data_IF_951832628148
#
_entry.id   IF_951832628148
#
_cell.length_a   1.000
_cell.length_b   1.000
_cell.length_c   1.000
_cell.angle_alpha   90.00
_cell.angle_beta   90.00
_cell.angle_gamma   90.00
#
_symmetry.space_group_name_H-M   'P 1'
#
loop_
_entity.id
_entity.type
_entity.pdbx_description
1 polymer ?
#
# COMPACT_ATOMS: atom_id res chain seq x y z
N UNK A 1 30.48 -4.26 36.84
CA UNK A 1 29.19 -4.77 36.51
C UNK A 1 28.21 -3.63 36.55
N UNK A 2 27.48 -2.46 36.95
CA UNK A 2 26.58 -1.72 37.49
C UNK A 2 26.19 -0.94 36.33
N UNK A 3 27.33 -0.46 35.84
CA UNK A 3 27.03 0.86 34.84
C UNK A 3 26.18 0.65 33.85
N UNK A 4 26.07 -0.79 32.93
CA UNK A 4 25.01 -1.11 31.67
C UNK A 4 23.86 -1.34 32.00
N UNK A 5 23.41 -1.68 33.47
CA UNK A 5 21.71 -1.48 33.44
C UNK A 5 21.02 -0.58 33.91
N UNK A 6 21.60 0.92 33.92
CA UNK A 6 21.04 1.91 33.82
C UNK A 6 20.84 2.43 32.97
N UNK A 7 21.82 2.53 31.96
CA UNK A 7 21.86 3.10 30.89
C UNK A 7 20.09 2.65 30.12
N UNK A 8 19.94 1.06 30.01
CA UNK A 8 18.77 -0.02 29.72
C UNK A 8 17.76 0.67 30.19
N UNK A 9 17.46 0.86 31.28
CA UNK A 9 16.18 1.35 32.40
C UNK A 9 15.96 3.07 31.86
N UNK A 10 16.73 4.14 31.66
CA UNK A 10 16.46 5.00 30.89
C UNK A 10 16.64 5.32 29.77
N UNK A 11 16.64 3.95 28.83
CA UNK A 11 16.24 4.19 27.26
C UNK A 11 14.64 3.78 27.04
N UNK A 12 14.26 2.78 28.32
CA UNK A 12 13.13 2.36 28.15
C UNK A 12 12.01 3.51 28.64
N UNK A 13 12.29 4.22 29.61
CA UNK A 13 11.60 5.65 29.95
C UNK A 13 11.51 6.79 29.50
N UNK A 14 12.32 6.43 28.35
CA UNK A 14 12.32 7.50 26.84
C UNK A 14 11.07 7.19 25.88
N UNK A 15 11.22 5.43 26.04
CA UNK A 15 10.34 5.09 25.26
C UNK A 15 8.40 4.97 25.69
N UNK A 16 8.72 5.11 27.26
CA UNK A 16 7.26 5.10 27.52
C UNK A 16 6.81 6.65 27.78
N UNK A 17 7.90 7.48 27.91
CA UNK A 17 7.39 9.38 27.89
C UNK A 17 6.92 9.84 26.51
N UNK A 18 7.50 9.05 25.78
CA UNK A 18 7.13 9.58 24.55
C UNK A 18 5.54 9.64 23.95
N UNK A 19 5.66 8.43 23.69
CA UNK A 19 4.00 7.83 23.85
C UNK A 19 2.85 8.68 24.64
N UNK A 20 3.19 9.06 26.27
CA UNK A 20 1.95 9.46 26.78
C UNK A 20 2.45 10.93 26.58
N UNK A 21 3.04 11.44 26.42
CA UNK A 21 3.38 12.85 26.16
C UNK A 21 2.54 12.88 24.51
N UNK A 22 2.94 11.91 23.69
CA UNK A 22 1.94 12.30 22.19
C UNK A 22 0.48 12.19 22.76
N UNK A 23 0.03 10.87 23.71
CA UNK A 23 -1.18 11.07 24.07
C UNK A 23 -1.74 12.56 24.45
N UNK A 24 -1.24 12.90 25.01
CA UNK A 24 -1.75 14.54 25.94
C UNK A 24 -1.87 15.45 24.97
N UNK A 25 -0.90 16.18 24.13
CA UNK A 25 -0.76 16.68 23.07
C UNK A 25 -1.53 16.59 22.28
N UNK A 26 -2.32 14.81 21.79
CA UNK A 26 -3.38 14.98 20.57
C UNK A 26 -4.66 15.77 21.18
N UNK A 27 -4.88 14.71 22.88
CA UNK A 27 -5.87 15.09 23.44
C UNK A 27 -6.23 17.38 23.60
N UNK A 28 -5.08 17.74 23.91
CA UNK A 28 -4.87 18.95 24.09
C UNK A 28 -5.20 19.63 22.56
N UNK A 29 -5.30 19.62 21.73
CA UNK A 29 -4.86 19.84 20.47
C UNK A 29 -6.38 19.65 19.88
N UNK A 30 -7.07 18.47 20.47
CA UNK A 30 -8.14 18.04 20.03
C UNK A 30 -9.58 19.41 21.06
N UNK A 31 -8.87 19.27 21.88
CA UNK A 31 -9.59 20.13 22.58
C UNK A 31 -9.67 21.54 22.42
N UNK A 32 -8.98 22.51 21.95
CA UNK A 32 -8.33 23.39 21.03
C UNK A 32 -9.34 23.23 19.86
N UNK A 33 -8.94 22.99 19.24
CA UNK A 33 -9.96 22.48 17.87
C UNK A 33 -11.62 22.12 17.82
N UNK A 34 -11.89 21.54 19.25
CA UNK A 34 -13.52 21.40 19.80
C UNK A 34 -13.90 22.58 20.15
N UNK A 35 -13.46 23.69 20.65
CA UNK A 35 -13.52 24.69 21.11
C UNK A 35 -13.15 26.03 19.84
N UNK A 36 -13.25 25.59 18.66
CA UNK A 36 -12.72 26.72 17.72
C UNK A 36 -11.32 27.76 17.95
N UNK A 37 -10.80 27.33 18.65
CA UNK A 37 -9.34 27.98 19.04
C UNK A 37 -8.25 27.16 17.57
N UNK A 38 -8.70 27.35 16.58
CA UNK A 38 -7.62 26.19 15.37
C UNK A 38 -5.99 26.60 15.54
N UNK A 39 -5.99 28.23 15.92
CA UNK A 39 -4.24 28.25 15.93
C UNK A 39 -3.87 27.76 17.10
N UNK A 40 -4.31 27.44 18.12
CA UNK A 40 -3.77 27.06 19.29
C UNK A 40 -3.85 25.57 19.23
N UNK A 41 -5.04 25.00 18.31
CA UNK A 41 -4.65 23.24 17.53
C UNK A 41 -3.23 23.26 17.29
N UNK A 42 -3.37 24.06 16.02
CA UNK A 42 -2.32 24.65 14.89
C UNK A 42 -1.15 24.10 15.28
N UNK A 43 -0.42 25.15 16.60
CA UNK A 43 0.60 25.23 17.15
C UNK A 43 1.08 23.70 18.40
N UNK A 44 -0.33 23.26 18.66
CA UNK A 44 -0.28 22.23 19.81
C UNK A 44 0.29 20.93 18.40
N UNK A 45 -0.08 20.60 17.59
CA UNK A 45 0.36 19.71 16.42
C UNK A 45 1.45 20.02 15.97
N UNK A 46 1.80 21.08 15.38
CA UNK A 46 3.43 21.58 15.07
C UNK A 46 4.55 20.98 16.08
N UNK A 47 4.19 21.69 17.18
CA UNK A 47 5.18 20.59 18.32
C UNK A 47 5.00 19.71 18.64
N UNK A 48 4.01 18.64 18.56
CA UNK A 48 4.10 17.28 18.67
C UNK A 48 5.06 16.79 17.16
N UNK A 49 4.69 17.72 16.16
CA UNK A 49 5.26 16.87 15.13
C UNK A 49 6.93 17.48 14.72
N UNK A 50 7.28 18.00 15.41
CA UNK A 50 9.28 18.18 15.77
C UNK A 50 9.22 17.51 16.56
N UNK A 51 8.83 16.78 17.46
CA UNK A 51 9.33 15.47 18.17
C UNK A 51 9.02 14.43 17.37
N UNK A 52 7.68 13.95 16.85
CA UNK A 52 7.43 13.08 15.72
C UNK A 52 7.03 13.23 14.45
N UNK A 53 8.01 13.29 13.93
CA UNK A 53 7.85 13.86 12.55
C UNK A 53 6.83 12.86 11.82
N UNK A 54 7.22 11.72 11.66
CA UNK A 54 6.45 10.22 11.01
C UNK A 54 4.83 10.04 11.98
N UNK A 55 4.14 10.97 12.93
CA UNK A 55 2.90 10.75 13.40
C UNK A 55 1.93 11.43 12.25
N UNK A 56 1.30 10.14 11.65
CA UNK A 56 0.03 10.78 10.61
C UNK A 56 -0.82 11.03 11.56
N UNK A 57 -1.25 10.82 12.64
CA UNK A 57 -2.50 11.12 13.35
C UNK A 57 -1.92 12.98 13.39
N UNK A 58 -1.35 13.01 14.11
CA UNK A 58 -1.04 14.35 14.41
C UNK A 58 -1.04 15.35 13.17
N UNK A 59 -0.37 15.06 11.64
CA UNK A 59 -0.56 15.56 10.61
C UNK A 59 -1.95 15.72 9.95
N UNK A 60 -2.94 14.71 10.01
CA UNK A 60 -4.06 14.68 9.74
C UNK A 60 -4.94 16.02 11.07
N UNK A 61 -4.43 16.04 12.36
CA UNK A 61 -5.45 16.64 12.67
C UNK A 61 -4.87 18.45 12.87
N UNK A 62 -3.39 18.65 12.41
CA UNK A 62 -2.55 19.54 11.77
C UNK A 62 -3.35 19.99 10.51
N UNK A 63 -3.53 19.17 9.34
CA UNK A 63 -4.40 19.41 8.41
C UNK A 63 -6.00 19.39 8.68
N UNK A 64 -6.73 19.23 9.47
CA UNK A 64 -8.30 19.89 9.55
C UNK A 64 -8.25 21.03 10.31
N UNK A 65 -7.09 21.29 11.46
CA UNK A 65 -7.47 22.55 11.71
C UNK A 65 -6.87 23.68 10.63
N UNK A 66 -6.01 23.75 9.85
CA UNK A 66 -5.48 24.48 8.91
C UNK A 66 -6.83 24.61 7.98
N UNK A 67 -7.56 24.19 7.85
CA UNK A 67 -8.81 23.34 7.21
C UNK A 67 -9.45 24.53 7.50
N UNK A 68 -10.22 25.00 8.90
CA UNK A 68 -10.56 25.92 9.35
C UNK A 68 -10.32 27.37 9.44
N UNK A 69 -8.64 27.18 9.23
CA UNK A 69 -8.62 28.53 8.87
C UNK A 69 -8.23 29.03 7.88
N UNK A 70 -8.84 28.33 6.80
CA UNK A 70 -8.65 28.82 5.72
C UNK A 70 -7.26 28.45 4.94
N UNK A 71 -6.45 27.97 5.47
CA UNK A 71 -4.85 27.92 5.04
C UNK A 71 -4.70 26.41 4.17
N UNK A 72 -5.72 26.28 2.96
CA UNK A 72 -6.32 25.30 1.90
C UNK A 72 -4.78 24.44 1.48
N UNK A 73 -3.65 25.29 1.05
CA UNK A 73 -2.78 25.12 0.30
C UNK A 73 -1.60 24.25 1.36
N UNK A 74 -1.51 24.74 2.61
CA UNK A 74 -0.91 23.63 3.59
C UNK A 74 -1.80 22.71 4.23
N UNK A 75 -3.22 22.58 4.32
CA UNK A 75 -3.35 21.84 4.37
C UNK A 75 -3.61 20.75 3.79
N UNK A 76 -3.76 20.64 2.43
CA UNK A 76 -3.12 19.75 0.91
C UNK A 76 -2.08 18.96 1.38
N UNK A 77 -0.96 19.65 1.62
CA UNK A 77 0.32 19.00 1.73
C UNK A 77 0.39 17.96 2.71
N UNK A 78 -0.48 18.34 3.59
CA UNK A 78 -0.20 17.22 5.10
C UNK A 78 -1.34 15.86 4.89
N UNK A 79 -2.37 16.15 4.15
CA UNK A 79 -3.04 15.05 3.42
C UNK A 79 -2.44 14.08 2.72
N UNK A 80 -1.41 14.74 1.31
CA UNK A 80 -1.13 14.38 0.44
C UNK A 80 0.13 13.26 1.33
N UNK A 81 0.71 13.89 2.18
CA UNK A 81 1.76 13.30 2.92
C UNK A 81 1.02 12.22 3.56
N UNK A 82 -0.09 11.95 4.35
CA UNK A 82 -0.32 10.85 5.03
C UNK A 82 -1.07 9.66 3.88
N UNK A 83 -1.35 10.13 2.56
CA UNK A 83 -1.64 9.43 1.92
C UNK A 83 -0.74 8.35 1.43
N UNK A 84 0.69 8.73 1.30
CA UNK A 84 1.89 8.12 0.72
C UNK A 84 2.71 7.55 1.99
N UNK A 85 3.02 7.98 2.91
CA UNK A 85 3.32 7.65 4.57
C UNK A 85 2.50 6.93 5.13
N UNK A 86 1.39 6.62 5.10
CA UNK A 86 0.37 5.83 5.98
C UNK A 86 -0.29 4.63 6.14
N UNK A 87 0.17 3.22 6.05
CA UNK A 87 -0.20 2.46 6.72
C UNK A 87 -1.76 1.87 7.19
N UNK A 88 -2.45 2.88 8.10
CA UNK A 88 -3.52 2.90 8.38
C UNK A 88 -4.68 3.79 7.16
N UNK A 89 -5.23 2.60 6.74
CA UNK A 89 -6.21 2.83 5.76
C UNK A 89 -7.02 3.93 5.73
N UNK A 90 -7.79 3.92 7.09
CA UNK A 90 -8.90 4.51 7.86
C UNK A 90 -8.05 6.23 7.67
N UNK A 91 -7.11 6.51 8.12
CA UNK A 91 -6.49 7.97 8.05
C UNK A 91 -6.37 8.23 6.40
N UNK A 92 -6.27 7.03 5.36
CA UNK A 92 -5.61 7.32 3.91
C UNK A 92 -7.17 8.00 3.23
N UNK A 93 -7.96 6.76 3.89
CA UNK A 93 -9.23 7.73 3.18
C UNK A 93 -9.84 8.78 3.61
N UNK A 94 -9.94 9.27 5.38
CA UNK A 94 -9.91 10.62 5.45
C UNK A 94 -9.05 11.63 4.72
N UNK A 95 -7.75 11.46 4.81
CA UNK A 95 -7.11 12.77 3.79
C UNK A 95 -7.83 12.51 2.41
N UNK A 96 -7.77 11.69 1.78
CA UNK A 96 -8.40 11.55 0.29
C UNK A 96 -9.91 12.53 0.53
N UNK A 97 -10.51 12.01 1.45
CA UNK A 97 -12.11 13.14 1.39
C UNK A 97 -11.34 14.78 1.96
N UNK A 98 -10.74 14.28 2.75
CA UNK A 98 -10.10 15.79 3.07
C UNK A 98 -9.26 16.70 1.74
N UNK A 99 -9.01 16.30 1.28
CA UNK A 99 -8.35 16.51 -0.79
C UNK A 99 -9.53 17.14 -1.33
N UNK A 100 -10.45 16.39 -1.53
CA UNK A 100 -11.64 16.27 -2.38
C UNK A 100 -12.57 17.37 -2.13
N UNK A 101 -12.54 17.34 -0.87
CA UNK A 101 -13.69 18.71 -0.18
C UNK A 101 -12.87 19.65 -0.40
N UNK A 102 -11.74 20.18 -0.43
CA UNK A 102 -10.56 21.55 -0.64
C UNK A 102 -10.37 22.04 -2.42
N UNK A 103 -11.47 20.60 -3.08
CA UNK A 103 -11.75 21.25 -4.26
C UNK A 103 -10.67 20.69 -4.94
N UNK A 104 -9.50 19.55 -4.28
CA UNK A 104 -8.73 18.83 -5.16
C UNK A 104 -9.39 17.57 -6.08
N UNK A 105 -10.11 18.03 -6.67
CA UNK A 105 -10.75 16.67 -7.37
C UNK A 105 -9.08 16.20 -8.18
N UNK A 106 -8.33 15.59 -7.20
CA UNK A 106 -7.28 14.78 -7.85
C UNK A 106 -8.35 13.71 -7.90
N UNK A 107 -7.73 13.29 -9.61
CA UNK A 107 -7.52 12.18 -10.50
C UNK A 107 -6.69 11.39 -9.46
N UNK A 108 -6.97 10.70 -7.99
CA UNK A 108 -5.97 9.57 -7.45
C UNK A 108 -6.99 8.78 -8.08
N UNK A 109 -8.07 8.39 -8.92
CA UNK A 109 -8.26 7.63 -9.98
C UNK A 109 -6.90 7.10 -10.64
N UNK A 110 -5.89 6.49 -9.98
CA UNK A 110 -4.96 6.01 -11.03
C UNK A 110 -4.05 6.79 -12.26
N UNK A 111 -3.78 7.87 -11.94
CA UNK A 111 -2.74 8.29 -12.59
C UNK A 111 -1.70 8.98 -11.97
N UNK A 112 -0.95 8.39 -10.91
CA UNK A 112 0.59 8.60 -10.06
C UNK A 112 1.39 7.81 -10.84
N UNK A 113 1.98 8.74 -11.53
CA UNK A 113 3.51 8.10 -12.04
C UNK A 113 4.42 7.85 -10.44
N UNK A 114 3.53 7.40 -10.17
CA UNK A 114 4.74 6.98 -8.98
C UNK A 114 5.72 5.83 -9.82
N UNK A 115 7.20 6.24 -9.69
CA UNK A 115 8.76 5.74 -10.65
C UNK A 115 8.53 4.81 -9.16
N UNK A 116 8.50 4.80 -8.65
CA UNK A 116 9.20 3.46 -7.41
C UNK A 116 8.09 3.15 -6.36
N UNK A 117 8.11 2.28 -6.39
CA UNK A 117 7.26 1.54 -4.89
C UNK A 117 7.83 0.71 -4.12
N UNK A 118 8.15 1.05 -3.15
CA UNK A 118 8.65 -0.38 -2.23
C UNK A 118 7.28 -1.19 -1.72
N UNK A 119 7.17 -2.07 -1.87
CA UNK A 119 6.01 -2.89 -1.35
C UNK A 119 7.05 -3.99 -0.24
N UNK A 120 6.03 -3.93 1.12
CA UNK A 120 6.29 -5.58 1.62
C UNK A 120 5.94 -6.31 2.20
N UNK A 121 6.57 -7.28 1.46
CA UNK A 121 5.87 -9.05 1.77
C UNK A 121 5.37 -9.54 2.32
N UNK A 122 4.68 -10.17 3.07
CA UNK A 122 4.57 -11.61 3.83
C UNK A 122 5.80 -12.38 3.52
N UNK A 123 6.51 -12.80 3.88
CA UNK A 123 7.14 -14.03 3.91
C UNK A 123 6.72 -15.26 4.65
N UNK A 124 6.77 -16.14 3.69
CA UNK A 124 6.02 -18.53 4.26
C UNK A 124 6.63 -18.85 3.70
N UNK A 125 8.21 -18.71 4.64
CA UNK A 125 9.53 -19.76 3.65
C UNK A 125 9.96 -18.83 2.34
N UNK A 126 10.09 -19.77 1.60
CA UNK A 126 10.60 -18.93 0.32
C UNK A 126 9.82 -17.95 -0.18
N UNK A 127 8.25 -17.98 0.03
CA UNK A 127 7.26 -17.54 -0.93
C UNK A 127 6.87 -15.65 -0.31
N UNK A 128 7.07 -15.28 -1.16
CA UNK A 128 6.67 -13.62 -0.96
C UNK A 128 5.39 -13.55 -1.15
N UNK A 129 4.46 -12.84 -0.31
CA UNK A 129 3.06 -12.46 -1.14
C UNK A 129 2.86 -11.37 -1.08
N UNK A 130 2.44 -10.51 -2.11
CA UNK A 130 2.26 -9.10 -2.35
C UNK A 130 0.67 -9.25 -2.36
N UNK A 131 0.56 -8.44 -1.26
CA UNK A 131 -1.25 -7.94 -0.67
C UNK A 131 -1.71 -6.86 -1.52
N UNK A 132 -2.84 -6.22 -1.86
CA UNK A 132 -3.39 -4.95 -2.28
C UNK A 132 -3.02 -4.95 -3.60
N UNK A 133 -3.09 -6.19 -4.60
CA UNK A 133 -2.87 -5.64 -5.72
C UNK A 133 -4.21 -5.39 -6.57
N UNK A 134 -4.43 -4.22 -7.42
CA UNK A 134 -5.60 -4.24 -8.05
C UNK A 134 -5.77 -4.44 -8.97
N UNK A 135 -6.25 -5.03 -9.63
CA UNK A 135 -6.85 -5.67 -11.07
C UNK A 135 -8.06 -4.90 -12.13
N UNK A 136 -7.62 -4.28 -12.94
CA UNK A 136 -8.64 -3.31 -13.94
C UNK A 136 -9.20 -2.40 -12.95
N UNK A 137 -8.82 -1.60 -12.00
CA UNK A 137 -8.94 -1.38 -11.02
C UNK A 137 -10.78 -1.41 -10.76
N UNK A 138 -10.61 -2.88 -10.47
CA UNK A 138 -11.85 -3.72 -10.04
C UNK A 138 -11.55 -4.12 -8.77
N UNK A 139 -10.72 -5.15 -8.85
CA UNK A 139 -10.47 -6.71 -7.98
C UNK A 139 -9.46 -6.30 -7.37
N UNK A 140 -9.38 -6.03 -6.19
CA UNK A 140 -8.17 -6.41 -5.36
C UNK A 140 -8.38 -7.54 -4.60
N UNK A 141 -6.46 -7.80 -4.31
CA UNK A 141 -6.26 -9.33 -4.47
C UNK A 141 -4.74 -9.13 -3.76
N UNK A 142 -4.63 -10.67 -3.95
CA UNK A 142 -2.98 -10.92 -3.68
C UNK A 142 -2.76 -11.63 -4.68
N UNK A 143 -0.82 -11.94 -4.77
CA UNK A 143 -0.51 -12.78 -5.72
C UNK A 143 0.81 -13.05 -5.05
N UNK A 144 1.41 -14.01 -5.17
CA UNK A 144 2.54 -14.57 -4.56
C UNK A 144 3.28 -13.80 -6.20
N UNK A 145 4.93 -13.73 -5.61
CA UNK A 145 5.39 -13.21 -6.27
C UNK A 145 6.41 -14.39 -6.85
N UNK A 146 6.69 -14.60 -8.33
CA UNK A 146 7.09 -15.48 -8.89
C UNK A 146 7.87 -14.98 -10.28
N UNK A 147 9.27 -14.76 -9.66
CA UNK A 147 10.46 -14.66 -10.89
C UNK A 147 11.07 -15.65 -11.42
N UNK A 148 10.13 -17.00 -11.42
CA UNK A 148 10.56 -17.84 -12.35
C UNK A 148 9.26 -18.35 -13.73
N UNK A 149 8.42 -17.78 -13.14
CA UNK A 149 6.99 -17.29 -14.44
C UNK A 149 7.05 -16.61 -15.25
N UNK A 150 7.32 -17.37 -16.81
CA UNK A 150 7.54 -16.10 -17.41
C UNK A 150 6.24 -14.91 -17.98
N UNK A 151 4.91 -15.79 -17.74
CA UNK A 151 3.90 -15.01 -17.33
C UNK A 151 3.11 -14.69 -15.97
N UNK A 152 2.43 -13.81 -16.02
CA UNK A 152 1.52 -13.46 -14.72
C UNK A 152 0.55 -14.87 -14.67
N UNK A 153 0.00 -15.32 -13.55
CA UNK A 153 -1.18 -16.47 -13.60
C UNK A 153 -2.22 -15.87 -12.72
N UNK A 154 -3.27 -16.12 -13.20
CA UNK A 154 -5.07 -16.01 -12.70
C UNK A 154 -5.76 -17.07 -12.27
N UNK A 155 -6.29 -17.22 -11.36
CA UNK A 155 -7.61 -18.81 -11.32
C UNK A 155 -8.25 -17.96 -12.72
N UNK A 156 -8.87 -19.14 -12.90
CA UNK A 156 -10.71 -19.19 -13.56
C UNK A 156 -11.76 -18.61 -12.94
N UNK A 157 -11.41 -18.31 -11.54
CA UNK A 157 -12.16 -17.06 -10.70
C UNK A 157 -12.01 -16.16 -10.90
N UNK A 158 -10.73 -15.94 -10.62
CA UNK A 158 -10.18 -14.15 -10.83
C UNK A 158 -10.62 -14.10 -12.55
N UNK A 159 -10.34 -14.49 -13.11
CA UNK A 159 -11.10 -14.26 -15.08
C UNK A 159 -12.01 -13.72 -14.85
N UNK A 160 -13.25 -14.76 -14.17
CA UNK A 160 -14.76 -14.57 -13.92
C UNK A 160 -15.15 -13.46 -13.42
N UNK A 161 -14.14 -12.71 -12.20
CA UNK A 161 -14.69 -11.45 -11.44
C UNK A 161 -14.56 -10.36 -12.36
N UNK A 162 -13.07 -10.57 -13.60
CA UNK A 162 -12.61 -9.73 -13.94
C UNK A 162 -13.61 -9.14 -15.20
N UNK A 163 -14.77 -10.52 -15.49
CA UNK A 163 -15.30 -9.84 -17.35
C UNK A 163 -14.51 -10.68 -18.03
N UNK A 164 -13.19 -11.41 -18.18
CA UNK A 164 -12.41 -11.68 -19.26
C UNK A 164 -13.20 -12.95 -19.76
N UNK A 165 -13.45 -12.97 -20.68
CA UNK A 165 -13.57 -14.11 -21.31
C UNK A 165 -12.58 -15.10 -22.04
N UNK A 166 -12.32 -16.54 -22.09
CA UNK A 166 -11.85 -17.46 -21.95
C UNK A 166 -11.76 -18.09 -23.29
N UNK A 167 -13.13 -18.22 -23.98
CA UNK A 167 -13.83 -19.14 -24.89
C UNK A 167 -13.02 -18.96 -26.13
N UNK A 168 -12.33 -18.01 -26.61
CA UNK A 168 -11.48 -18.00 -27.56
C UNK A 168 -10.07 -17.66 -27.56
N UNK A 169 -9.96 -17.80 -26.39
CA UNK A 169 -8.52 -17.26 -25.60
C UNK A 169 -7.66 -18.64 -26.12
N UNK A 170 -6.18 -18.23 -27.47
CA UNK A 170 -5.29 -18.78 -27.53
C UNK A 170 -4.78 -19.90 -26.14
N UNK A 171 -4.50 -21.32 -26.42
CA UNK A 171 -4.47 -22.15 -25.58
C UNK A 171 -2.44 -22.09 -25.71
N UNK A 172 -1.95 -21.91 -24.70
CA UNK A 172 -0.27 -22.03 -24.78
C UNK A 172 -0.23 -23.20 -23.48
N UNK A 173 0.45 -24.55 -24.40
CA UNK A 173 1.29 -25.31 -23.67
C UNK A 173 2.51 -24.84 -22.38
N UNK A 174 2.37 -25.07 -21.34
CA UNK A 174 3.19 -24.08 -20.28
C UNK A 174 4.34 -25.41 -19.20
N UNK A 175 5.38 -25.43 -18.77
CA UNK A 175 6.18 -26.03 -17.77
C UNK A 175 5.49 -25.39 -16.55
N UNK A 176 4.68 -26.12 -15.80
CA UNK A 176 4.77 -26.03 -14.42
C UNK A 176 5.50 -26.98 -13.17
N UNK A 177 5.78 -26.19 -11.62
CA UNK A 177 6.12 -27.40 -10.57
C UNK A 177 5.54 -28.37 -10.69
N UNK A 178 4.61 -28.56 -11.29
CA UNK A 178 4.00 -30.16 -11.24
C UNK A 178 4.04 -30.94 -12.77
N UNK A 179 4.61 -30.56 -13.86
CA UNK A 179 4.82 -30.79 -14.53
C UNK A 179 3.90 -29.58 -16.37
N UNK A 180 3.55 -30.43 -16.72
CA UNK A 180 3.25 -29.48 -18.52
C UNK A 180 1.39 -28.88 -18.03
N UNK A 181 0.91 -28.42 -17.93
CA UNK A 181 -0.37 -27.57 -18.33
C UNK A 181 -0.58 -26.58 -18.99
N UNK A 182 -1.73 -27.31 -19.69
CA UNK A 182 -2.48 -26.27 -20.97
C UNK A 182 -3.29 -24.97 -20.17
N UNK A 183 -2.92 -23.79 -20.50
CA UNK A 183 -3.60 -22.43 -19.67
C UNK A 183 -3.91 -21.51 -20.78
N UNK A 184 -5.02 -20.70 -20.80
CA UNK A 184 -5.63 -19.44 -21.68
C UNK A 184 -4.80 -18.58 -21.43
N UNK A 185 -4.36 -17.94 -22.73
CA UNK A 185 -3.54 -16.77 -22.73
C UNK A 185 -4.48 -15.19 -22.99
N UNK A 186 -4.29 -14.51 -21.94
CA UNK A 186 -5.40 -13.53 -21.86
C UNK A 186 -4.62 -11.98 -21.44
N UNK A 187 -5.50 -11.10 -21.24
CA UNK A 187 -4.70 -9.48 -21.31
C UNK A 187 -5.52 -9.20 -19.98
N UNK A 188 -5.01 -8.66 -18.99
CA UNK A 188 -5.44 -7.81 -17.93
C UNK A 188 -4.92 -6.84 -18.48
N UNK A 189 -6.07 -5.82 -18.40
CA UNK A 189 -5.86 -4.21 -18.99
C UNK A 189 -4.87 -3.49 -17.52
N UNK A 190 -5.12 -3.67 -16.88
CA UNK A 190 -4.15 -2.96 -15.74
C UNK A 190 -3.93 -3.61 -14.49
N UNK A 191 -2.66 -3.82 -13.88
CA UNK A 191 -2.13 -4.60 -12.52
C UNK A 191 -1.56 -3.30 -12.00
N UNK A 192 -2.22 -2.80 -10.70
CA UNK A 192 -1.51 -1.89 -10.28
C UNK A 192 -1.29 -2.65 -8.43
N UNK A 193 -0.25 -1.92 -8.17
CA UNK A 193 0.48 -2.18 -6.77
C UNK A 193 1.17 -0.72 -6.10
N UNK A 194 0.31 -0.62 -4.99
CA UNK A 194 0.83 0.55 -4.23
C UNK A 194 1.26 1.85 -5.27
N UNK A 195 0.43 2.14 -5.93
CA UNK A 195 0.44 3.28 -6.72
C UNK A 195 0.95 2.83 -8.27
N UNK A 196 2.15 1.99 -8.28
CA UNK A 196 2.91 1.52 -9.69
C UNK A 196 1.97 0.64 -10.16
N UNK A 197 2.04 0.81 -11.36
CA UNK A 197 1.06 -0.25 -12.58
C UNK A 197 1.46 -0.11 -13.63
N UNK A 198 1.51 -1.23 -14.60
CA UNK A 198 1.61 -1.79 -15.87
C UNK A 198 0.23 -1.93 -16.53
N UNK A 199 -0.06 -1.72 -17.47
CA UNK A 199 -0.90 -2.19 -18.26
C UNK A 199 -1.14 -3.00 -19.57
N UNK A 200 -1.44 -3.61 -20.10
CA UNK A 200 -1.99 -5.15 -21.30
C UNK A 200 -0.99 -5.76 -20.90
N UNK A 201 -0.99 -6.08 -19.70
CA UNK A 201 -0.43 -7.60 -19.06
C UNK A 201 -0.90 -8.67 -19.59
N UNK A 202 -0.03 -9.54 -20.51
CA UNK A 202 -0.61 -10.82 -20.83
C UNK A 202 -0.27 -11.64 -19.24
N UNK A 203 -1.51 -12.58 -19.11
CA UNK A 203 -1.82 -13.40 -18.07
C UNK A 203 -2.33 -14.81 -18.61
N UNK A 204 -1.68 -16.33 -17.63
CA UNK A 204 -2.52 -17.30 -18.31
C UNK A 204 -3.62 -17.76 -16.81
N UNK A 205 -4.55 -17.62 -17.76
CA UNK A 205 -5.44 -18.63 -16.55
C UNK A 205 -5.38 -20.12 -16.42
N UNK A 206 -5.26 -20.20 -15.34
CA UNK A 206 -4.67 -21.64 -14.66
C UNK A 206 -5.23 -22.17 -13.30
N UNK A 207 -5.84 -22.91 -13.03
CA UNK A 207 -5.90 -23.13 -11.45
C UNK A 207 -5.08 -23.91 -11.05
N UNK A 208 -3.88 -22.90 -10.13
CA UNK A 208 -2.84 -23.72 -9.65
C UNK A 208 -3.13 -24.46 -8.44
N UNK A 209 -2.17 -25.49 -7.61
CA UNK A 209 -2.88 -25.68 -6.03
C UNK A 209 -3.19 -24.33 -5.40
N UNK A 210 -1.87 -23.44 -5.26
CA UNK A 210 -1.77 -22.33 -4.60
C UNK A 210 -3.28 -21.15 -4.57
N UNK A 211 -4.15 -21.72 -5.44
CA UNK A 211 -5.74 -21.18 -5.31
C UNK A 211 -6.01 -21.99 -4.28
N UNK A 212 -6.26 -23.12 -3.80
CA UNK A 212 -7.22 -24.34 -3.07
C UNK A 212 -6.14 -23.93 -1.65
N UNK A 213 -7.09 -23.23 -0.66
CA UNK A 213 -6.86 -23.31 0.65
C UNK A 213 -7.92 -22.52 1.00
N UNK A 214 -8.30 -22.62 2.56
CA UNK A 214 -9.30 -21.97 3.62
C UNK A 214 -9.01 -20.47 3.48
N UNK A 215 -8.18 -19.52 2.73
CA UNK A 215 -8.44 -18.23 2.67
C UNK A 215 -8.05 -17.94 1.06
N UNK A 216 -8.18 -19.15 0.37
CA UNK A 216 -8.00 -18.95 -1.36
C UNK A 216 -8.72 -18.02 -2.53
N UNK A 217 -10.40 -16.85 -1.58
CA UNK A 217 -10.35 -16.09 -2.48
C UNK A 217 -9.66 -14.90 -2.39
N UNK A 218 -7.96 -14.55 -1.31
CA UNK A 218 -7.35 -13.38 -1.32
C UNK A 218 -6.78 -13.75 -2.32
N UNK A 219 -6.28 -14.89 -3.02
CA UNK A 219 -5.18 -15.22 -3.91
C UNK A 219 -5.26 -15.51 -5.17
N UNK A 220 -5.09 -14.42 -5.95
CA UNK A 220 -5.37 -14.59 -7.29
C UNK A 220 -4.40 -15.19 -8.47
N UNK A 221 -3.06 -15.66 -7.83
CA UNK A 221 -1.69 -15.90 -8.35
C UNK A 221 -0.78 -15.91 -8.53
N UNK A 222 0.16 -16.06 -10.03
CA UNK A 222 1.50 -15.55 -9.30
C UNK A 222 1.51 -14.25 -10.07
N UNK A 223 2.77 -13.46 -9.75
CA UNK A 223 2.71 -12.36 -10.22
C UNK A 223 4.35 -12.50 -10.93
N UNK A 224 4.31 -12.89 -12.26
CA UNK A 224 5.28 -13.13 -13.32
C UNK A 224 6.18 -12.09 -13.83
N UNK A 225 7.02 -12.51 -14.94
CA UNK A 225 8.27 -11.87 -15.86
C UNK A 225 7.24 -10.61 -16.30
N UNK A 226 6.19 -11.10 -17.08
CA UNK A 226 5.32 -10.50 -17.88
C UNK A 226 4.74 -8.98 -17.27
N UNK A 227 4.60 -8.93 -16.03
CA UNK A 227 4.47 -7.69 -15.34
C UNK A 227 5.85 -7.42 -14.92
N UNK A 228 6.41 -7.76 -13.80
CA UNK A 228 7.79 -7.61 -13.37
C UNK A 228 9.19 -7.18 -14.65
N UNK A 229 9.02 -7.35 -15.37
CA UNK A 229 9.52 -6.92 -17.04
C UNK A 229 9.36 -5.34 -17.67
N UNK A 230 8.17 -4.60 -16.84
CA UNK A 230 7.84 -2.98 -17.25
C UNK A 230 8.49 -2.30 -16.14
N UNK A 231 9.44 -3.15 -14.92
CA UNK A 231 10.13 -2.11 -13.86
C UNK A 231 11.49 -2.93 -13.91
N UNK A 232 12.47 -2.02 -13.49
CA UNK A 232 13.73 -2.41 -12.76
C UNK A 232 13.14 -2.82 -11.25
N UNK A 233 13.20 -4.57 -11.32
CA UNK A 233 12.88 -5.09 -10.04
C UNK A 233 13.65 -5.65 -9.09
N UNK A 234 13.70 -5.06 -7.49
CA UNK A 234 14.40 -5.20 -7.04
C UNK A 234 14.19 -5.85 -5.75
N UNK A 235 14.72 -7.31 -4.88
CA UNK A 235 13.84 -7.78 -4.16
C UNK A 235 15.37 -7.83 -3.26
N UNK A 236 14.64 -7.73 -1.76
CA UNK A 236 15.21 -7.93 -0.34
C UNK A 236 14.75 -8.48 0.57
N UNK A 237 14.66 -10.02 0.54
CA UNK A 237 14.88 -10.59 1.30
C UNK A 237 14.61 -10.47 2.87
N UNK A 238 15.83 -10.09 3.21
CA UNK A 238 15.93 -10.13 4.86
C UNK A 238 15.13 -8.91 5.42
N UNK A 239 14.86 -7.90 4.06
CA UNK A 239 13.68 -6.62 4.82
C UNK A 239 12.36 -7.11 4.01
N UNK A 240 11.85 -8.03 3.95
CA UNK A 240 10.71 -8.70 3.41
C UNK A 240 10.24 -7.65 2.82
N UNK A 241 11.06 -6.94 1.56
CA UNK A 241 11.11 -6.00 0.41
C UNK A 241 10.94 -5.81 -0.61
N UNK A 242 10.09 -5.71 -1.30
CA UNK A 242 10.11 -5.73 -3.49
C UNK A 242 10.12 -4.16 -3.45
N UNK A 243 11.19 -3.68 -4.56
CA UNK A 243 11.44 -2.42 -5.21
C UNK A 243 11.25 -2.29 -6.59
N UNK A 244 10.06 -2.09 -7.10
CA UNK A 244 9.62 -1.94 -8.26
C UNK A 244 9.68 -0.08 -8.60
N UNK A 245 10.46 0.14 -9.95
CA UNK A 245 11.19 1.47 -10.40
C UNK A 245 10.87 1.38 -12.09
N UNK A 246 9.96 2.62 -12.49
CA UNK A 246 9.48 2.53 -14.00
C UNK A 246 11.36 2.21 -14.15
N UNK A 247 11.40 2.02 -15.74
CA UNK A 247 13.00 2.16 -16.99
C UNK A 247 12.78 2.92 -17.10
#
# INVERSE_FOLDING_TARGET
>A
MFKRLIISLFLVLLLFASSKASADNIRTGLGYYKLGEYSKAEATFRNLLQKEPHNNQAKYMLAISLVQQKKFNEAKQYYKDIIVSSNNESLVSLSQKGLSNLGENSALSGNSNVNRAVINVNTAGSVMVVNNVTLNNKLKTSFILDTGASYTTISTATANALGISTQNAQTVRVMTGSGYADAKLVKISKIEVQGISATNVEALVLDLPAHKGDKSDDMAGLLGMSFLDRFKTTINKQRGQVTLERL
#
